data_IF_224564705794
#
_entry.id   IF_224564705794
#
_cell.length_a   1.000
_cell.length_b   1.000
_cell.length_c   1.000
_cell.angle_alpha   90.00
_cell.angle_beta   90.00
_cell.angle_gamma   90.00
#
_symmetry.space_group_name_H-M   'P 1'
#
loop_
_entity.id
_entity.type
_entity.pdbx_description
1 polymer ?
#
# COMPACT_ATOMS: atom_id res chain seq x y z
N UNK A 1 -1.70 -14.51 -22.19
CA UNK A 1 -1.50 -13.75 -20.72
C UNK A 1 -0.79 -14.46 -19.84
N UNK A 2 0.16 -14.24 -18.85
CA UNK A 2 0.41 -14.97 -17.83
C UNK A 2 -0.42 -14.87 -16.68
N UNK A 3 -1.17 -15.82 -16.24
CA UNK A 3 -1.90 -15.67 -15.08
C UNK A 3 -1.80 -14.82 -13.92
N UNK A 4 -0.21 -14.51 -13.84
CA UNK A 4 0.53 -13.63 -12.52
C UNK A 4 0.10 -12.23 -12.92
N UNK A 5 0.07 -12.03 -14.71
CA UNK A 5 0.13 -10.55 -14.92
C UNK A 5 -1.68 -10.10 -15.06
N UNK A 6 -2.38 -11.25 -15.53
CA UNK A 6 -3.91 -11.07 -15.49
C UNK A 6 -4.16 -11.31 -13.94
N UNK A 7 -4.30 -11.42 -12.68
CA UNK A 7 -4.30 -11.42 -11.42
C UNK A 7 -3.80 -9.89 -11.07
N UNK A 8 -2.58 -9.39 -11.16
CA UNK A 8 -2.31 -7.62 -10.80
C UNK A 8 -3.60 -6.73 -11.59
N UNK A 9 -3.83 -6.79 -13.01
CA UNK A 9 -4.46 -6.08 -13.81
C UNK A 9 -6.09 -5.92 -12.87
N UNK A 10 -6.32 -7.02 -13.14
CA UNK A 10 -8.13 -7.18 -12.50
C UNK A 10 -8.14 -7.04 -11.43
N UNK A 11 -6.92 -7.25 -10.69
CA UNK A 11 -7.14 -6.83 -8.98
C UNK A 11 -8.00 -5.42 -8.45
N UNK A 12 -9.49 -5.77 -7.86
CA UNK A 12 -10.21 -4.85 -7.28
C UNK A 12 -10.32 -4.54 -5.68
N UNK A 13 -10.40 -3.73 -5.08
CA UNK A 13 -10.05 -3.03 -3.37
C UNK A 13 -12.20 -4.05 -3.02
N UNK A 14 -12.13 -4.85 -2.78
CA UNK A 14 -13.36 -5.98 -2.06
C UNK A 14 -13.84 -5.04 -0.29
N UNK A 15 -14.57 -5.00 -0.43
CA UNK A 15 -15.30 -4.16 0.94
C UNK A 15 -16.52 -4.74 1.71
N UNK A 16 -16.84 -6.02 1.13
CA UNK A 16 -18.14 -6.92 1.52
C UNK A 16 -17.31 -8.62 1.26
N UNK A 17 -18.10 -8.86 2.09
CA UNK A 17 -17.32 -10.45 2.51
C UNK A 17 -18.63 -11.33 3.18
N UNK A 18 -18.14 -12.31 2.45
CA UNK A 18 -19.28 -13.81 2.76
C UNK A 18 -18.56 -13.85 4.41
N UNK A 19 -19.64 -14.43 5.49
CA UNK A 19 -19.31 -14.63 7.22
C UNK A 19 -18.71 -16.46 6.77
N UNK A 20 -17.53 -16.25 6.49
CA UNK A 20 -16.56 -17.42 5.75
C UNK A 20 -15.49 -17.26 6.52
N UNK A 21 -14.93 -18.72 7.32
CA UNK A 21 -13.71 -18.22 8.07
C UNK A 21 -12.44 -18.60 6.90
N UNK A 22 -11.66 -18.15 6.66
CA UNK A 22 -10.40 -18.67 6.05
C UNK A 22 -9.57 -19.89 6.64
N UNK A 23 -9.27 -20.62 6.10
CA UNK A 23 -8.19 -22.00 6.27
C UNK A 23 -6.94 -21.34 6.64
N UNK A 24 -6.30 -21.90 8.14
CA UNK A 24 -5.15 -21.56 8.58
C UNK A 24 -4.04 -21.67 7.21
N UNK A 25 -4.26 -22.82 6.40
CA UNK A 25 -3.53 -23.23 5.37
C UNK A 25 -2.92 -21.26 4.73
N UNK A 26 -3.97 -21.48 3.87
CA UNK A 26 -4.51 -20.37 3.19
C UNK A 26 -3.95 -19.07 3.59
N UNK A 27 -4.36 -19.12 4.96
CA UNK A 27 -3.36 -17.80 5.84
C UNK A 27 -2.37 -17.85 5.69
N UNK A 28 -1.50 -18.90 6.14
CA UNK A 28 -0.11 -19.15 6.44
C UNK A 28 0.54 -18.74 4.82
N UNK A 29 -0.06 -19.23 3.74
CA UNK A 29 0.49 -19.03 2.21
C UNK A 29 0.36 -17.68 1.84
N UNK A 30 -0.61 -17.08 2.70
CA UNK A 30 -0.63 -15.14 1.97
C UNK A 30 0.58 -14.41 2.76
N UNK A 31 0.49 -14.63 3.96
CA UNK A 31 1.50 -14.13 5.25
C UNK A 31 2.88 -14.74 4.49
N UNK A 32 3.18 -15.50 3.96
CA UNK A 32 4.44 -16.37 3.43
C UNK A 32 5.20 -15.57 1.97
N UNK A 33 3.78 -15.75 0.75
CA UNK A 33 4.16 -14.59 0.16
C UNK A 33 4.22 -12.97 0.53
N UNK A 34 3.53 -12.61 1.52
CA UNK A 34 3.93 -11.08 1.52
C UNK A 34 5.37 -11.25 2.30
N UNK A 35 6.04 -11.97 3.46
CA UNK A 35 7.72 -12.13 3.91
C UNK A 35 8.48 -12.03 2.76
N UNK A 36 8.30 -12.50 1.55
CA UNK A 36 9.44 -12.92 0.08
C UNK A 36 9.40 -11.64 0.04
N UNK A 37 8.48 -10.37 0.29
CA UNK A 37 8.89 -9.46 -1.04
C UNK A 37 9.87 -8.87 -0.33
N UNK A 38 10.64 -8.10 -1.35
CA UNK A 38 11.97 -7.57 -1.63
C UNK A 38 11.97 -6.35 -0.31
N UNK A 39 13.16 -6.48 0.73
CA UNK A 39 13.03 -5.05 1.47
C UNK A 39 14.22 -4.62 1.13
N UNK A 40 14.30 -3.21 1.77
CA UNK A 40 15.61 -2.32 1.70
C UNK A 40 16.69 -2.69 2.29
N UNK A 41 17.45 -3.40 1.79
CA UNK A 41 18.81 -3.53 2.84
C UNK A 41 18.49 -4.71 4.01
N UNK A 42 17.56 -5.47 3.27
CA UNK A 42 17.10 -6.98 3.97
C UNK A 42 16.69 -6.64 5.35
N UNK A 43 16.15 -5.55 5.66
CA UNK A 43 15.55 -4.99 6.92
C UNK A 43 14.42 -5.76 7.38
N UNK A 44 13.72 -6.32 6.52
CA UNK A 44 12.07 -6.93 7.05
C UNK A 44 11.67 -6.37 7.65
N UNK A 45 11.60 -5.24 7.84
CA UNK A 45 10.82 -4.22 8.94
C UNK A 45 9.10 -4.18 8.75
N UNK A 46 8.41 -4.98 8.41
CA UNK A 46 7.13 -5.67 8.39
C UNK A 46 6.85 -6.50 9.34
N UNK A 47 5.79 -6.26 9.77
CA UNK A 47 5.18 -7.13 11.16
C UNK A 47 3.71 -7.28 10.31
N UNK A 48 3.47 -8.67 10.27
CA UNK A 48 2.26 -9.39 9.74
C UNK A 48 1.52 -10.39 10.62
N UNK A 49 0.36 -9.85 10.94
CA UNK A 49 -0.31 -10.63 12.06
C UNK A 49 -1.52 -11.03 11.64
N UNK A 50 -1.82 -12.29 11.43
CA UNK A 50 -2.88 -12.91 11.15
C UNK A 50 -4.09 -13.17 12.30
N UNK A 51 -5.20 -12.62 12.24
CA UNK A 51 -6.43 -12.37 13.28
C UNK A 51 -7.46 -13.16 12.61
N UNK A 52 -7.96 -14.65 13.13
CA UNK A 52 -8.57 -15.22 12.90
C UNK A 52 -9.91 -15.50 13.61
N UNK A 53 -9.94 -14.92 14.85
CA UNK A 53 -11.10 -14.23 15.83
C UNK A 53 -11.79 -13.40 15.27
N UNK A 54 -13.15 -14.07 15.67
CA UNK A 54 -14.17 -12.93 15.06
C UNK A 54 -14.33 -11.63 16.24
N UNK A 55 -14.18 -11.78 17.46
CA UNK A 55 -14.13 -10.98 18.46
C UNK A 55 -13.21 -10.30 18.82
N UNK A 56 -11.86 -10.65 18.45
CA UNK A 56 -10.51 -9.73 18.30
C UNK A 56 -11.07 -8.21 17.03
N UNK A 57 -11.37 -9.30 16.02
CA UNK A 57 -11.11 -8.54 14.48
C UNK A 57 -12.52 -7.22 14.71
N UNK A 58 -13.59 -7.79 15.34
CA UNK A 58 -14.73 -6.77 15.82
C UNK A 58 -13.93 -5.37 16.54
N UNK A 59 -13.07 -5.72 17.77
CA UNK A 59 -12.56 -5.13 18.72
C UNK A 59 -12.27 -4.26 17.86
N UNK A 60 -11.14 -4.66 16.93
CA UNK A 60 -9.83 -3.93 16.01
C UNK A 60 -10.74 -2.93 15.07
N UNK A 61 -11.91 -3.28 14.27
CA UNK A 61 -12.68 -2.63 13.38
C UNK A 61 -13.25 -1.23 14.10
N UNK A 62 -13.76 -1.69 15.33
CA UNK A 62 -14.18 -0.51 16.60
C UNK A 62 -13.07 0.37 16.95
N UNK A 63 -11.85 -0.25 17.29
CA UNK A 63 -11.13 1.04 17.28
C UNK A 63 -10.17 1.92 16.44
N UNK A 64 -10.28 0.87 14.90
CA UNK A 64 -10.09 2.18 13.97
C UNK A 64 -11.22 2.87 13.58
N UNK A 65 -12.19 2.53 13.41
CA UNK A 65 -14.08 3.40 13.22
C UNK A 65 -13.51 4.88 14.49
N UNK A 66 -13.46 4.57 15.59
CA UNK A 66 -13.02 5.33 16.92
C UNK A 66 -11.65 6.75 16.76
N UNK A 67 -10.59 6.00 15.73
CA UNK A 67 -9.57 6.78 15.61
C UNK A 67 -9.58 8.06 14.15
N UNK A 68 -10.76 7.24 13.09
CA UNK A 68 -11.18 8.02 12.20
C UNK A 68 -12.59 8.99 12.01
N UNK A 69 -13.49 8.65 13.04
CA UNK A 69 -13.93 9.75 13.96
C UNK A 69 -13.53 10.91 14.27
N UNK A 70 -12.28 11.14 14.55
CA UNK A 70 -11.62 12.67 15.67
C UNK A 70 -11.17 13.16 14.21
N UNK A 71 -11.87 14.58 14.21
CA UNK A 71 -11.78 15.11 13.33
C UNK A 71 -10.62 15.26 12.78
N UNK A 72 -9.88 14.96 11.27
CA UNK A 72 -8.81 14.78 11.05
C UNK A 72 -7.73 15.86 11.80
N UNK A 73 -7.02 15.52 11.59
CA UNK A 73 -5.36 16.41 11.51
C UNK A 73 -5.36 16.51 10.10
N UNK A 74 -5.28 17.39 9.56
CA UNK A 74 -5.33 18.29 8.46
C UNK A 74 -5.25 16.76 7.49
N UNK A 75 -6.06 16.67 6.70
CA UNK A 75 -6.22 15.55 5.50
C UNK A 75 -5.07 16.83 4.42
N UNK A 76 -3.81 16.84 4.30
CA UNK A 76 -3.20 17.59 3.20
C UNK A 76 -3.91 17.19 2.02
N UNK A 77 -4.34 18.14 1.01
CA UNK A 77 -4.33 17.27 -0.01
C UNK A 77 -3.44 17.12 -1.07
N UNK A 78 -2.91 15.76 -1.45
CA UNK A 78 -1.99 15.50 -2.23
C UNK A 78 -1.16 16.47 -2.89
N UNK A 79 -2.53 17.22 -3.57
CA UNK A 79 -2.43 18.63 -4.99
C UNK A 79 -2.39 20.01 -4.48
N UNK A 80 -2.21 19.69 -3.04
CA UNK A 80 -1.51 21.11 -2.59
C UNK A 80 -0.26 21.11 -2.16
N UNK A 81 0.54 20.57 -2.72
CA UNK A 81 2.15 20.96 -2.92
C UNK A 81 2.29 22.13 -3.98
N UNK A 82 2.43 23.89 -4.02
CA UNK A 82 2.71 24.44 -4.64
C UNK A 82 4.03 24.02 -5.53
N UNK A 83 4.36 23.69 -6.57
CA UNK A 83 5.69 23.76 -7.31
C UNK A 83 6.59 25.02 -6.47
N UNK A 84 7.55 24.21 -5.24
CA UNK A 84 8.55 25.58 -5.16
C UNK A 84 9.49 25.39 -6.10
N UNK A 85 9.33 26.94 -6.98
CA UNK A 85 10.36 27.12 -7.65
C UNK A 85 11.57 27.27 -7.10
N UNK A 86 12.58 26.43 -6.58
CA UNK A 86 14.16 26.79 -6.53
C UNK A 86 14.68 27.60 -7.20
N UNK A 87 15.17 28.80 -7.25
CA UNK A 87 15.90 29.28 -8.12
C UNK A 87 17.35 28.24 -8.49
N UNK A 88 17.72 28.47 -9.76
CA UNK A 88 18.79 27.29 -9.63
C UNK A 88 19.70 27.91 -9.20
N UNK A 89 21.08 27.59 -8.52
CA UNK A 89 21.87 27.85 -7.53
C UNK A 89 22.93 27.37 -9.04
N UNK A 90 23.95 27.92 -9.32
CA UNK A 90 24.30 27.44 -10.60
C UNK A 90 25.95 26.74 -9.83
N UNK A 91 26.03 25.85 -9.78
CA UNK A 91 27.41 24.63 -9.47
C UNK A 91 26.79 23.37 -9.11
N UNK A 92 25.60 23.02 -9.25
CA UNK A 92 25.16 21.36 -8.29
C UNK A 92 24.61 20.56 -9.89
N UNK A 93 25.61 20.27 -10.13
CA UNK A 93 24.93 18.98 -11.04
C UNK A 93 24.89 17.30 -10.38
N UNK A 94 23.51 17.30 -10.18
CA UNK A 94 23.19 16.20 -10.17
C UNK A 94 21.88 16.25 -10.52
N UNK A 95 21.91 15.50 -12.21
CA UNK A 95 20.59 14.19 -12.61
C UNK A 95 19.53 14.43 -11.40
N UNK A 96 19.10 15.38 -11.99
CA UNK A 96 17.08 15.46 -11.74
C UNK A 96 16.47 14.28 -13.21
N UNK A 97 16.24 13.50 -13.21
CA UNK A 97 14.92 12.61 -13.79
C UNK A 97 14.53 13.18 -15.01
N UNK A 98 15.05 13.07 -15.91
CA UNK A 98 13.77 13.66 -17.06
C UNK A 98 12.88 12.95 -16.68
N UNK A 99 11.99 13.54 -17.34
CA UNK A 99 10.64 13.41 -17.18
C UNK A 99 10.43 13.07 -18.94
N UNK A 100 10.43 11.70 -18.76
CA UNK A 100 10.20 10.81 -19.46
C UNK A 100 8.44 11.40 -20.26
N UNK A 101 7.90 11.55 -21.60
CA UNK A 101 7.29 11.80 -21.73
C UNK A 101 6.39 10.66 -21.91
N UNK A 102 5.32 10.45 -21.75
CA UNK A 102 4.50 9.10 -21.99
C UNK A 102 4.64 9.01 -23.42
N UNK A 103 5.19 7.83 -23.82
CA UNK A 103 5.56 7.36 -25.00
C UNK A 103 4.81 5.87 -25.37
N UNK A 104 3.74 5.42 -24.88
CA UNK A 104 3.34 4.03 -25.32
C UNK A 104 3.41 4.16 -26.97
N UNK A 105 4.29 3.00 -27.11
CA UNK A 105 4.39 2.28 -28.80
C UNK A 105 4.47 0.72 -28.34
N UNK A 106 4.23 -0.19 -28.54
CA UNK A 106 3.84 -1.56 -28.70
C UNK A 106 5.04 -2.44 -27.91
#
# INVERSE_FOLDING_TARGET
>A
MNDIILNILERRSIRQYEDKAVSKETMAEILNAGAWAPSAMNRQTWRLTGIIDPEKVQKLAAAVKKRWERPSRRIIPFTTRPPLLLPAIPGVTRTAWRTAPALWKI
#
